data_IF_581244936858
#
_entry.id   IF_581244936858
#
_cell.length_a   1.000
_cell.length_b   1.000
_cell.length_c   1.000
_cell.angle_alpha   90.00
_cell.angle_beta   90.00
_cell.angle_gamma   90.00
#
_symmetry.space_group_name_H-M   'P 1'
#
loop_
_entity.id
_entity.type
_entity.pdbx_description
1 polymer ?
#
# COMPACT_ATOMS: atom_id res chain seq x y z
N UNK A 1 16.30 -39.23 38.60
CA UNK A 1 15.30 -38.35 38.72
C UNK A 1 14.87 -37.09 38.04
N UNK A 2 14.39 -37.53 37.03
CA UNK A 2 13.60 -36.46 36.16
C UNK A 2 13.90 -34.85 36.81
N UNK A 3 14.72 -34.31 36.49
CA UNK A 3 14.64 -32.76 37.15
C UNK A 3 13.83 -31.77 36.17
N UNK A 4 12.13 -31.79 36.50
CA UNK A 4 10.84 -31.14 36.00
C UNK A 4 11.18 -29.72 35.63
N UNK A 5 10.98 -29.36 34.28
CA UNK A 5 11.41 -28.30 33.52
C UNK A 5 10.33 -27.51 34.53
N UNK A 6 10.66 -26.32 35.08
CA UNK A 6 10.02 -25.74 35.97
C UNK A 6 9.75 -24.09 35.19
N UNK A 7 8.50 -23.63 34.64
CA UNK A 7 8.26 -22.57 33.78
C UNK A 7 9.03 -21.18 33.99
N UNK A 8 10.06 -20.69 33.82
CA UNK A 8 10.73 -19.86 34.90
C UNK A 8 9.39 -18.41 35.04
N UNK A 9 9.77 -18.09 36.20
CA UNK A 9 8.45 -16.77 36.33
C UNK A 9 8.51 -15.73 35.12
N UNK A 10 7.49 -16.08 34.22
CA UNK A 10 7.92 -14.50 33.62
C UNK A 10 6.92 -13.18 34.25
N UNK A 11 7.76 -11.83 33.74
CA UNK A 11 6.90 -10.58 34.90
C UNK A 11 5.58 -10.73 34.21
N UNK A 12 4.75 -10.02 35.13
CA UNK A 12 4.02 -9.44 34.42
C UNK A 12 3.86 -8.63 33.41
N UNK A 13 4.27 -7.79 32.96
CA UNK A 13 4.60 -6.71 31.60
C UNK A 13 4.58 -7.86 30.72
N UNK A 14 5.73 -8.59 30.94
CA UNK A 14 5.48 -10.14 29.46
C UNK A 14 4.34 -10.89 29.19
N UNK A 15 3.55 -10.94 30.37
CA UNK A 15 2.27 -11.97 30.47
C UNK A 15 1.60 -10.75 29.96
N UNK A 16 1.50 -9.67 29.91
CA UNK A 16 0.65 -8.82 29.40
C UNK A 16 0.51 -8.35 27.72
N UNK A 17 1.61 -8.48 26.98
CA UNK A 17 2.15 -8.35 26.12
C UNK A 17 1.79 -9.93 25.17
N UNK A 18 1.82 -11.08 26.24
CA UNK A 18 1.82 -12.31 25.59
C UNK A 18 0.50 -12.62 24.98
N UNK A 19 -0.46 -11.86 25.64
CA UNK A 19 -1.55 -11.87 24.52
C UNK A 19 -1.94 -11.13 23.24
N UNK A 20 -1.14 -10.31 23.46
CA UNK A 20 -0.78 -9.72 21.80
C UNK A 20 0.38 -10.15 20.89
N UNK A 21 0.11 -11.68 20.95
CA UNK A 21 0.66 -12.21 19.77
C UNK A 21 0.44 -11.33 18.60
N UNK A 22 1.93 -10.42 18.06
CA UNK A 22 1.78 -9.87 16.99
C UNK A 22 1.51 -11.07 15.91
N UNK A 23 0.16 -11.46 15.26
CA UNK A 23 0.66 -12.27 14.21
C UNK A 23 1.19 -11.67 13.34
N UNK A 24 2.03 -12.82 12.90
CA UNK A 24 3.04 -12.64 12.12
C UNK A 24 2.12 -12.04 10.78
N UNK A 25 2.92 -10.37 10.61
CA UNK A 25 1.85 -10.05 9.27
C UNK A 25 1.84 -11.27 8.04
N UNK A 26 0.82 -11.56 7.91
CA UNK A 26 0.48 -12.34 7.15
C UNK A 26 1.07 -12.08 5.43
N UNK A 27 1.90 -12.91 4.68
CA UNK A 27 1.99 -12.13 3.29
C UNK A 27 0.84 -12.70 2.62
N UNK A 28 -0.26 -11.93 3.00
CA UNK A 28 -1.06 -12.26 1.89
C UNK A 28 -1.19 -11.55 0.63
N UNK A 29 -0.27 -12.83 0.01
CA UNK A 29 -0.01 -12.71 -1.56
C UNK A 29 -0.77 -12.37 -2.28
N UNK A 30 -1.45 -10.90 -2.30
CA UNK A 30 -2.54 -10.64 -2.97
C UNK A 30 -2.38 -10.50 -4.81
N UNK A 31 -2.15 -11.45 -5.32
CA UNK A 31 -2.60 -11.68 -6.31
C UNK A 31 -3.07 -10.48 -7.06
N UNK A 32 -2.82 -10.14 -8.63
CA UNK A 32 -3.60 -9.12 -9.35
C UNK A 32 -4.74 -10.20 -9.99
N UNK A 33 -6.01 -10.10 -9.90
CA UNK A 33 -6.96 -11.02 -10.75
C UNK A 33 -6.68 -11.03 -12.29
N UNK A 34 -7.34 -12.50 -12.68
CA UNK A 34 -6.46 -12.65 -14.06
C UNK A 34 -7.41 -11.42 -15.14
N UNK A 35 -7.09 -10.62 -15.92
CA UNK A 35 -7.57 -9.86 -16.77
C UNK A 35 -7.60 -10.42 -18.21
N UNK A 36 -8.77 -10.60 -18.70
CA UNK A 36 -8.62 -10.27 -20.29
C UNK A 36 -8.13 -8.88 -20.83
N UNK A 37 -7.77 -9.50 -22.09
CA UNK A 37 -6.88 -8.54 -22.82
C UNK A 37 -7.64 -7.25 -23.19
N UNK A 38 -8.96 -7.14 -23.02
CA UNK A 38 -9.99 -5.69 -23.24
C UNK A 38 -10.14 -5.40 -21.60
N UNK A 39 -10.38 -6.18 -20.97
CA UNK A 39 -10.25 -5.80 -19.61
C UNK A 39 -8.89 -5.10 -18.80
N UNK A 40 -7.92 -5.41 -19.37
CA UNK A 40 -6.52 -4.53 -19.05
C UNK A 40 -6.39 -3.49 -19.63
N UNK A 41 -7.06 -3.15 -20.87
CA UNK A 41 -6.55 -1.96 -21.82
C UNK A 41 -7.83 -1.24 -21.38
N UNK A 42 -8.88 -1.55 -20.76
CA UNK A 42 -9.87 -0.72 -19.89
C UNK A 42 -9.46 -0.25 -18.96
N UNK A 43 -8.86 -1.05 -17.88
CA UNK A 43 -7.82 -0.35 -16.66
C UNK A 43 -6.79 0.28 -16.95
N UNK A 44 -6.23 0.15 -18.04
CA UNK A 44 -4.86 1.07 -18.22
C UNK A 44 -5.37 3.20 -18.77
N UNK A 45 -6.57 3.05 -19.47
CA UNK A 45 -7.50 4.05 -20.20
C UNK A 45 -7.33 4.62 -18.89
N UNK A 46 -8.79 4.03 -17.52
CA UNK A 46 -8.85 4.53 -16.51
C UNK A 46 -7.90 4.97 -15.50
N UNK A 47 -6.54 3.99 -15.20
CA UNK A 47 -5.68 5.09 -14.48
C UNK A 47 -4.91 5.78 -15.25
N UNK A 48 -4.88 6.24 -16.71
CA UNK A 48 -4.50 7.67 -16.93
C UNK A 48 -5.76 8.38 -16.84
N UNK A 49 -6.89 8.11 -16.88
CA UNK A 49 -7.82 9.51 -16.49
C UNK A 49 -7.93 9.91 -15.13
N UNK A 50 -7.41 8.99 -14.10
CA UNK A 50 -7.57 9.11 -12.94
C UNK A 50 -5.86 10.55 -12.61
N UNK A 51 -5.09 9.22 -12.91
CA UNK A 51 -3.74 9.87 -13.03
C UNK A 51 -3.80 11.78 -13.97
N UNK A 52 -4.64 12.08 -14.90
CA UNK A 52 -4.24 13.20 -14.76
C UNK A 52 -5.65 14.22 -14.65
N UNK A 53 -6.20 13.72 -13.68
CA UNK A 53 -7.75 13.93 -13.27
C UNK A 53 -6.52 14.81 -11.89
N UNK A 54 -5.96 13.72 -11.01
CA UNK A 54 -4.95 14.10 -10.34
C UNK A 54 -4.07 15.14 -10.22
N UNK A 55 -3.16 15.40 -11.89
CA UNK A 55 -2.42 16.25 -12.23
C UNK A 55 -2.70 17.54 -12.32
N UNK A 56 -4.13 17.93 -12.69
CA UNK A 56 -4.91 18.81 -12.70
C UNK A 56 -5.69 19.67 -12.01
N UNK A 57 -6.32 18.27 -11.02
CA UNK A 57 -6.95 19.07 -9.75
C UNK A 57 -6.04 19.48 -8.42
N UNK A 58 -4.95 18.60 -8.45
CA UNK A 58 -3.97 19.04 -7.32
C UNK A 58 -2.73 19.73 -7.56
N UNK A 59 -2.82 20.82 -8.50
CA UNK A 59 -2.11 21.74 -9.19
C UNK A 59 -2.82 23.12 -9.03
N UNK A 60 -2.21 23.87 -8.18
CA UNK A 60 -2.92 24.99 -8.91
C UNK A 60 -2.67 25.59 -10.06
N UNK A 61 -3.53 26.09 -10.65
CA UNK A 61 -3.96 25.82 -12.19
C UNK A 61 -3.27 26.90 -13.21
N UNK A 62 -2.09 27.94 -12.06
CA UNK A 62 -0.95 29.01 -12.54
C UNK A 62 -0.12 27.80 -13.30
N UNK A 63 0.38 26.79 -12.20
CA UNK A 63 1.56 25.98 -12.62
C UNK A 63 1.26 25.15 -13.76
N UNK A 64 0.37 24.41 -14.12
CA UNK A 64 0.07 24.08 -15.44
C UNK A 64 -0.37 24.71 -16.73
N UNK A 65 -0.63 25.82 -16.71
CA UNK A 65 -0.45 26.88 -17.71
C UNK A 65 1.01 26.99 -17.82
N UNK A 66 1.43 27.74 -16.92
CA UNK A 66 2.94 27.85 -17.59
C UNK A 66 4.13 27.17 -18.09
N UNK A 67 3.94 25.72 -17.41
CA UNK A 67 4.42 24.38 -17.80
C UNK A 67 3.49 23.85 -19.52
N UNK A 68 2.58 24.15 -19.66
CA UNK A 68 1.79 24.18 -21.13
C UNK A 68 2.41 25.21 -21.71
N UNK A 69 2.24 26.42 -21.80
CA UNK A 69 3.13 27.71 -22.34
C UNK A 69 4.36 27.67 -22.09
N UNK A 70 4.95 27.14 -21.63
CA UNK A 70 6.50 26.46 -21.73
C UNK A 70 6.74 25.76 -22.99
N UNK A 71 6.26 24.37 -22.89
CA UNK A 71 6.26 23.57 -24.02
C UNK A 71 5.95 24.13 -24.84
N UNK A 72 4.77 24.72 -25.70
CA UNK A 72 4.20 25.26 -26.70
C UNK A 72 5.31 26.22 -27.05
N UNK A 73 6.29 26.66 -26.33
CA UNK A 73 7.05 27.89 -27.10
C UNK A 73 8.73 26.85 -27.57
N UNK A 74 8.42 26.18 -27.21
CA UNK A 74 9.92 24.63 -27.39
C UNK A 74 9.56 24.24 -29.05
#
# INVERSE_FOLDING_TARGET
>A
MARKNKPKKISAKKERYAKFRKEKPSTLTIAPPDLTEDQAKERRLDEQRISDFWRHYRRPPEKFVNERKARSKR
#
